data_IF_464740698067
#
_entry.id   IF_464740698067
#
_cell.length_a   1.000
_cell.length_b   1.000
_cell.length_c   1.000
_cell.angle_alpha   90.00
_cell.angle_beta   90.00
_cell.angle_gamma   90.00
#
_symmetry.space_group_name_H-M   'P 1'
#
loop_
_entity.id
_entity.type
_entity.pdbx_description
1 polymer ?
#
# COMPACT_ATOMS: atom_id res chain seq x y z
N UNK A 1 -38.83 3.27 39.45
CA UNK A 1 -38.81 1.46 38.66
C UNK A 1 -39.10 2.65 36.53
N UNK A 2 -38.02 2.87 36.39
CA UNK A 2 -36.58 1.98 35.79
C UNK A 2 -37.22 0.71 34.38
N UNK A 3 -35.86 1.50 33.61
CA UNK A 3 -35.75 0.73 32.04
C UNK A 3 -36.33 1.44 30.98
N UNK A 4 -35.82 1.43 29.94
CA UNK A 4 -34.17 1.75 29.77
C UNK A 4 -34.17 2.57 28.46
N UNK A 5 -33.17 3.31 28.95
CA UNK A 5 -32.69 4.16 27.31
C UNK A 5 -31.66 3.01 26.71
N UNK A 6 -32.26 2.69 25.50
CA UNK A 6 -31.41 2.12 24.73
C UNK A 6 -30.55 3.07 23.51
N UNK A 7 -29.27 3.43 24.30
CA UNK A 7 -28.49 4.52 23.47
C UNK A 7 -28.09 3.30 22.93
N UNK A 8 -28.25 2.99 21.20
CA UNK A 8 -27.42 2.24 20.29
C UNK A 8 -26.18 2.96 20.55
N UNK A 9 -25.04 2.44 21.39
CA UNK A 9 -23.60 2.90 21.06
C UNK A 9 -23.90 1.90 19.34
N UNK A 10 -23.24 3.18 18.61
CA UNK A 10 -23.09 2.40 17.30
C UNK A 10 -21.30 2.18 17.97
N UNK A 11 -20.76 0.70 18.68
CA UNK A 11 -19.51 0.35 19.06
C UNK A 11 -19.02 0.29 17.78
N UNK A 12 -18.53 1.32 16.56
CA UNK A 12 -17.78 0.75 15.84
C UNK A 12 -16.64 -0.26 16.80
N UNK A 13 -17.00 -1.15 16.32
CA UNK A 13 -16.17 -2.59 16.58
C UNK A 13 -14.37 -2.05 16.43
N UNK A 14 -14.30 -1.47 16.93
CA UNK A 14 -12.57 -1.46 17.07
C UNK A 14 -11.97 -2.80 16.56
N UNK A 15 -11.85 -2.80 15.35
CA UNK A 15 -11.08 -3.86 14.72
C UNK A 15 -9.56 -4.19 14.87
N UNK A 16 -9.81 -5.30 16.00
CA UNK A 16 -9.03 -6.48 16.89
C UNK A 16 -7.63 -6.19 15.88
N UNK A 17 -6.92 -5.65 16.42
CA UNK A 17 -5.54 -5.54 15.94
C UNK A 17 -4.46 -6.88 15.81
N UNK A 18 -5.46 -7.91 15.00
CA UNK A 18 -4.06 -9.14 14.78
C UNK A 18 -5.18 -10.35 14.21
N UNK A 19 -6.31 -9.42 13.28
CA UNK A 19 -6.44 -10.01 11.61
C UNK A 19 -5.29 -10.40 10.83
N UNK A 20 -4.60 -11.81 11.09
CA UNK A 20 -3.53 -12.26 10.53
C UNK A 20 -3.47 -12.13 9.15
N UNK A 21 -2.68 -11.07 8.54
CA UNK A 21 -2.96 -10.76 7.24
C UNK A 21 -2.08 -11.50 6.59
N UNK A 22 -2.90 -12.52 5.43
CA UNK A 22 -2.60 -13.46 4.15
C UNK A 22 -1.98 -12.84 3.31
N UNK A 23 -0.41 -12.97 3.62
CA UNK A 23 0.47 -12.19 2.35
C UNK A 23 0.48 -13.03 0.95
N UNK A 24 -0.33 -13.46 0.89
CA UNK A 24 -0.43 -14.38 -0.41
C UNK A 24 -1.70 -14.03 -1.64
N UNK A 25 -2.35 -13.22 -0.59
CA UNK A 25 -3.34 -12.43 -1.41
C UNK A 25 -2.65 -11.54 -2.30
N UNK A 26 -2.06 -10.83 -1.57
CA UNK A 26 -0.74 -9.62 -2.12
C UNK A 26 0.00 -9.86 -3.37
N UNK A 27 -0.44 -9.39 -4.43
CA UNK A 27 0.55 -9.59 -5.75
C UNK A 27 1.02 -8.23 -6.24
N UNK A 28 0.48 -6.97 -6.19
CA UNK A 28 0.62 -5.94 -6.64
C UNK A 28 0.27 -4.88 -5.40
N UNK A 29 1.53 -3.87 -5.67
CA UNK A 29 1.13 -2.76 -4.91
C UNK A 29 1.86 -1.17 -5.53
N UNK A 30 0.61 -0.90 -5.66
CA UNK A 30 0.52 0.91 -6.32
C UNK A 30 0.78 1.83 -5.71
N UNK A 31 1.80 2.45 -5.10
CA UNK A 31 1.84 3.89 -4.80
C UNK A 31 1.74 4.78 -5.48
N UNK A 32 0.64 5.82 -5.33
CA UNK A 32 -0.32 6.83 -5.76
C UNK A 32 0.71 8.08 -5.07
N UNK A 33 1.07 8.98 -5.55
CA UNK A 33 1.43 10.01 -4.91
C UNK A 33 1.65 11.13 -5.39
N UNK A 34 0.95 11.98 -4.79
CA UNK A 34 0.85 13.76 -4.79
C UNK A 34 1.80 14.71 -5.39
N UNK A 35 1.57 15.74 -6.14
CA UNK A 35 2.64 16.65 -6.82
C UNK A 35 2.85 17.03 -5.35
N UNK A 36 4.59 17.35 -5.44
CA UNK A 36 5.53 17.59 -4.62
C UNK A 36 5.06 18.72 -3.69
N UNK A 37 4.10 19.59 -4.29
CA UNK A 37 3.79 20.92 -3.54
C UNK A 37 2.69 20.36 -2.41
N UNK A 38 1.84 19.54 -2.46
CA UNK A 38 0.56 19.34 -1.67
C UNK A 38 1.04 18.14 -0.96
N UNK A 39 2.18 17.32 -0.65
CA UNK A 39 3.33 16.31 0.21
C UNK A 39 3.92 17.13 1.18
N UNK A 40 4.19 18.80 1.07
CA UNK A 40 4.59 19.71 1.61
C UNK A 40 4.84 19.51 3.28
N UNK A 41 3.35 19.29 3.80
CA UNK A 41 3.14 18.90 5.31
C UNK A 41 3.20 17.64 5.28
N UNK A 42 3.71 16.68 4.46
CA UNK A 42 3.54 15.47 5.04
C UNK A 42 4.60 14.77 4.90
N UNK A 43 5.54 14.73 6.69
CA UNK A 43 6.86 14.90 6.60
C UNK A 43 7.35 13.56 6.37
N UNK A 44 6.20 12.01 6.70
CA UNK A 44 6.37 10.85 6.26
C UNK A 44 6.45 10.09 5.32
N UNK A 45 5.46 10.85 4.16
CA UNK A 45 5.91 10.73 2.92
C UNK A 45 6.83 11.06 2.27
N UNK A 46 7.31 12.35 2.76
CA UNK A 46 8.52 12.75 2.13
C UNK A 46 9.97 12.18 2.81
N UNK A 47 9.85 11.71 3.84
CA UNK A 47 11.14 10.76 4.00
C UNK A 47 11.22 9.33 4.00
N UNK A 48 9.79 8.68 3.69
CA UNK A 48 9.58 7.57 2.87
C UNK A 48 10.23 7.54 1.39
N UNK A 49 9.80 8.63 0.54
CA UNK A 49 10.11 9.25 -0.82
C UNK A 49 11.69 9.86 -0.95
N UNK A 50 12.81 9.79 0.04
CA UNK A 50 13.83 10.29 0.52
C UNK A 50 15.22 8.50 1.06
N UNK A 51 13.98 7.61 1.67
CA UNK A 51 14.64 6.76 1.85
C UNK A 51 15.01 5.72 0.89
N UNK A 52 15.21 3.97 1.38
CA UNK A 52 15.62 2.87 0.71
C UNK A 52 14.55 2.38 0.10
N UNK A 53 13.70 3.18 -0.51
CA UNK A 53 12.50 2.70 -1.71
C UNK A 53 12.81 1.73 -2.92
N UNK A 54 14.00 1.43 -3.13
CA UNK A 54 14.29 0.42 -3.89
C UNK A 54 13.90 -1.16 -3.57
N UNK A 55 13.98 -1.02 -1.95
CA UNK A 55 13.89 -2.20 -1.35
C UNK A 55 12.09 -2.76 -1.44
N UNK A 56 11.57 -1.86 -1.89
CA UNK A 56 9.92 -2.25 -1.95
C UNK A 56 9.47 -2.30 -3.46
N UNK A 57 9.11 -3.42 -3.77
CA UNK A 57 8.67 -3.77 -5.05
C UNK A 57 7.46 -2.94 -5.37
N UNK A 58 7.23 -1.86 -6.06
CA UNK A 58 5.83 -1.33 -6.37
C UNK A 58 5.70 -0.55 -7.45
N UNK A 59 4.61 -0.30 -7.74
CA UNK A 59 4.44 0.96 -9.17
C UNK A 59 3.53 2.07 -8.39
N UNK A 60 5.17 3.21 -9.25
CA UNK A 60 4.74 4.52 -8.91
C UNK A 60 4.30 5.40 -9.71
N UNK A 61 2.60 6.40 -9.23
CA UNK A 61 1.79 7.18 -10.21
C UNK A 61 2.22 8.17 -9.41
N UNK A 62 3.02 9.05 -9.92
CA UNK A 62 3.33 10.40 -9.73
C UNK A 62 1.92 11.25 -10.22
N UNK A 63 2.19 12.62 -9.47
CA UNK A 63 0.83 13.67 -10.19
C UNK A 63 -0.39 13.05 -9.54
N UNK A 64 -0.55 12.07 -9.13
CA UNK A 64 -1.71 11.49 -8.22
C UNK A 64 -2.84 12.76 -7.45
N UNK A 65 -3.56 12.54 -7.09
CA UNK A 65 -4.53 13.58 -6.51
C UNK A 65 -4.81 13.19 -4.80
N UNK A 66 -4.52 11.51 -4.80
CA UNK A 66 -3.96 10.72 -3.38
C UNK A 66 -2.50 10.53 -2.98
N UNK A 67 -2.68 10.52 -1.50
CA UNK A 67 -1.35 10.29 -1.44
C UNK A 67 -1.90 8.76 -0.81
N UNK A 68 -1.88 7.31 -1.40
CA UNK A 68 -1.88 5.96 -1.15
C UNK A 68 -1.72 4.96 -1.52
N UNK A 69 -1.13 3.70 -0.85
CA UNK A 69 -1.30 2.14 -1.33
C UNK A 69 -2.43 1.78 -1.94
N UNK A 70 -2.68 1.60 -2.94
CA UNK A 70 -3.66 0.54 -3.27
C UNK A 70 -2.66 -0.86 -3.92
N UNK A 71 -3.53 -1.79 -2.76
CA UNK A 71 -2.94 -3.56 -3.52
C UNK A 71 -4.33 -3.96 -4.06
N UNK A 72 -3.12 -4.92 -4.60
CA UNK A 72 -3.95 -5.81 -5.79
C UNK A 72 -3.68 -7.67 -6.04
N UNK A 73 -4.68 -8.14 -6.13
CA UNK A 73 -4.52 -9.73 -6.24
C UNK A 73 -3.90 -9.96 -7.55
N UNK A 74 -3.55 -11.06 -7.63
CA UNK A 74 -2.92 -12.18 -8.53
C UNK A 74 -3.77 -11.99 -10.17
N UNK A 75 -4.82 -11.70 -10.35
CA UNK A 75 -5.91 -11.34 -11.60
C UNK A 75 -6.46 -9.47 -11.12
N UNK A 76 -5.28 -9.07 -10.48
CA UNK A 76 -5.87 -7.60 -10.59
C UNK A 76 -6.65 -7.26 -10.22
N UNK A 77 -7.39 -7.43 -9.32
CA UNK A 77 -8.76 -7.15 -8.49
C UNK A 77 -8.34 -6.09 -7.08
N UNK A 78 -8.62 -5.22 -7.06
CA UNK A 78 -8.33 -3.81 -5.74
C UNK A 78 -8.73 -4.91 -4.64
N UNK A 79 -7.84 -5.20 -3.72
CA UNK A 79 -8.42 -5.91 -2.19
C UNK A 79 -7.90 -4.63 -1.46
N UNK A 80 -7.67 -3.45 -1.05
CA UNK A 80 -7.37 -2.40 -0.47
C UNK A 80 -6.72 -0.98 -0.97
N UNK A 81 -7.11 -0.15 -0.38
CA UNK A 81 -6.37 0.92 -0.23
C UNK A 81 -6.16 1.79 0.43
N UNK A 82 -5.34 2.02 1.24
CA UNK A 82 -4.65 2.58 2.45
C UNK A 82 -4.29 4.25 2.18
N UNK A 83 -4.79 5.39 3.12
CA UNK A 83 -4.39 6.95 2.83
C UNK A 83 -2.57 6.85 3.48
N UNK A 84 -2.02 7.72 2.84
CA UNK A 84 -0.78 7.68 3.72
C UNK A 84 -0.76 9.33 4.71
N UNK A 85 -1.61 9.87 4.30
CA UNK A 85 -1.75 11.03 4.82
C UNK A 85 -1.66 11.02 6.45
N UNK A 86 -0.70 12.11 7.01
CA UNK A 86 -0.44 12.07 8.36
C UNK A 86 0.53 10.49 8.99
N UNK A 87 0.85 9.59 8.16
CA UNK A 87 1.19 8.32 8.27
C UNK A 87 3.01 8.86 8.80
N UNK A 88 3.37 8.38 9.24
CA UNK A 88 5.15 8.66 10.06
C UNK A 88 5.69 6.99 9.32
N UNK A 89 7.51 7.46 8.60
CA UNK A 89 7.31 7.15 7.83
C UNK A 89 7.64 5.18 7.99
N UNK A 90 8.12 5.22 9.28
CA UNK A 90 7.83 3.60 10.26
C UNK A 90 7.03 3.05 9.93
N UNK A 91 5.68 3.85 9.80
CA UNK A 91 4.19 3.25 9.55
C UNK A 91 3.69 2.81 8.17
N UNK A 92 4.64 3.41 7.06
CA UNK A 92 4.41 3.38 5.57
C UNK A 92 4.89 2.17 5.39
N UNK A 93 6.24 2.15 6.03
CA UNK A 93 7.16 0.71 5.65
C UNK A 93 6.20 -0.41 6.41
N UNK A 94 6.03 0.00 7.30
CA UNK A 94 5.14 -0.96 8.17
C UNK A 94 3.79 -1.79 7.62
N UNK A 95 3.31 -0.89 6.83
CA UNK A 95 2.02 -1.31 5.54
C UNK A 95 2.69 -1.89 4.82
N UNK A 96 3.69 -2.09 4.08
CA UNK A 96 4.31 -2.83 2.78
C UNK A 96 4.80 -4.10 3.43
N UNK A 97 5.92 -4.06 4.62
CA UNK A 97 6.04 -5.46 5.29
C UNK A 97 5.09 -6.22 5.97
N UNK A 98 3.90 -5.75 6.36
CA UNK A 98 2.93 -6.85 6.77
C UNK A 98 2.25 -7.54 5.69
N UNK A 99 2.82 -6.69 4.29
CA UNK A 99 1.82 -7.32 3.08
C UNK A 99 2.78 -8.46 2.18
N UNK A 100 3.94 -8.28 2.87
CA UNK A 100 5.59 -9.03 2.02
C UNK A 100 6.06 -8.24 1.04
N UNK A 101 5.87 -6.98 0.86
CA UNK A 101 6.51 -6.18 -0.18
C UNK A 101 8.01 -5.54 0.79
N UNK A 102 8.29 -6.37 1.25
CA UNK A 102 9.94 -5.81 1.60
C UNK A 102 11.08 -6.80 1.24
N UNK A 103 11.99 -6.67 0.35
CA UNK A 103 12.80 -7.00 -0.13
C UNK A 103 14.46 -6.57 0.03
N UNK A 104 15.07 -7.39 0.82
CA UNK A 104 16.49 -7.36 1.12
C UNK A 104 17.29 -7.08 0.15
N UNK A 105 17.27 -7.53 -1.07
CA UNK A 105 18.36 -7.62 -2.50
C UNK A 105 17.31 -7.09 -4.00
N UNK A 106 17.49 -5.41 -3.86
CA UNK A 106 16.24 -5.07 -4.96
C UNK A 106 16.64 -5.26 -5.71
N UNK A 107 18.57 -5.72 -6.07
CA UNK A 107 18.93 -6.14 -7.63
C UNK A 107 18.29 -7.52 -7.82
N UNK A 108 17.68 -8.30 -7.07
CA UNK A 108 17.17 -9.31 -7.82
C UNK A 108 15.77 -8.75 -8.71
N UNK A 109 15.10 -7.54 -8.39
CA UNK A 109 14.04 -7.04 -8.97
C UNK A 109 14.42 -6.14 -10.59
N UNK A 110 15.49 -5.88 -10.56
CA UNK A 110 15.82 -5.16 -12.19
C UNK A 110 15.89 -5.86 -12.92
N UNK A 111 15.93 -7.96 -12.88
CA UNK A 111 15.74 -8.88 -13.95
C UNK A 111 13.82 -8.65 -13.77
N UNK A 112 13.22 -8.42 -13.29
CA UNK A 112 11.85 -8.67 -13.29
C UNK A 112 11.42 -7.36 -13.95
N UNK A 113 11.63 -6.32 -13.90
CA UNK A 113 11.57 -5.28 -14.71
C UNK A 113 12.21 -5.76 -16.65
N UNK A 114 12.65 -6.37 -16.61
CA UNK A 114 13.36 -7.50 -17.86
C UNK A 114 12.31 -8.45 -18.67
N UNK A 115 11.66 -9.07 -17.24
CA UNK A 115 11.09 -10.20 -17.30
C UNK A 115 8.92 -9.55 -17.64
N UNK A 116 9.02 -8.01 -17.58
CA UNK A 116 7.65 -7.34 -17.84
C UNK A 116 7.54 -6.59 -19.35
N UNK A 117 9.03 -7.03 -19.95
CA UNK A 117 9.33 -6.73 -21.88
C UNK A 117 8.13 -7.26 -22.12
N UNK A 118 7.67 -6.09 -23.07
CA UNK A 118 6.39 -6.33 -24.17
C UNK A 118 5.65 -7.72 -24.52
N UNK A 119 6.57 -8.46 -25.06
CA UNK A 119 6.45 -10.12 -24.68
C UNK A 119 6.38 -11.22 -23.91
N UNK A 120 5.64 -10.25 -22.28
CA UNK A 120 5.10 -11.26 -21.20
C UNK A 120 3.67 -10.42 -21.09
N UNK A 121 3.95 -9.20 -21.32
CA UNK A 121 2.02 -8.45 -21.68
C UNK A 121 1.56 -9.11 -22.64
N UNK A 122 2.14 -9.48 -23.83
CA UNK A 122 1.44 -10.40 -25.08
C UNK A 122 1.23 -11.02 -24.81
N UNK A 123 1.90 -11.74 -24.53
CA UNK A 123 1.32 -13.63 -23.82
C UNK A 123 0.29 -14.00 -22.78
N UNK A 124 -0.36 -12.63 -22.10
CA UNK A 124 -1.44 -12.55 -21.42
C UNK A 124 -2.54 -12.26 -21.93
N UNK A 125 -2.54 -11.90 -23.03
CA UNK A 125 -3.88 -11.31 -23.96
C UNK A 125 -4.16 -12.51 -25.08
N UNK A 126 -3.72 -13.53 -25.26
CA UNK A 126 -4.13 -14.57 -25.86
C UNK A 126 -5.20 -15.35 -25.55
#
# INVERSE_FOLDING_TARGET
MSLLFIVICIIVVSGNDNQKIDRNQYFVCEFHTPRKCQIENEEGIKAFLKSEFPNYPMLIHTNSDRAAFVFYNIIGQKIEEISLLGLKQSQIENILEKRGFYNENPSQFKKFEELFNDEFVMNLIK
#
